data_IF_965847203072
#
_entry.id   IF_965847203072
#
_cell.length_a   1.000
_cell.length_b   1.000
_cell.length_c   1.000
_cell.angle_alpha   90.00
_cell.angle_beta   90.00
_cell.angle_gamma   90.00
#
_symmetry.space_group_name_H-M   'P 1'
#
loop_
_entity.id
_entity.type
_entity.pdbx_description
1 polymer ?
#
# COMPACT_ATOMS: atom_id res chain seq x y z
N UNK A 1 11.78 9.71 -33.53
CA UNK A 1 11.86 9.31 -32.10
C UNK A 1 12.71 10.28 -31.31
N UNK A 2 12.01 10.99 -29.74
CA UNK A 2 12.90 11.59 -29.52
C UNK A 2 13.74 10.92 -27.68
N UNK A 3 14.88 11.39 -27.68
CA UNK A 3 15.71 10.95 -26.31
C UNK A 3 15.39 11.88 -25.51
N UNK A 4 15.26 11.49 -24.61
CA UNK A 4 15.07 11.97 -23.32
C UNK A 4 15.88 11.39 -21.89
N UNK A 5 16.61 12.26 -21.28
CA UNK A 5 17.53 11.64 -20.04
C UNK A 5 16.78 11.21 -18.66
N UNK A 6 16.21 10.23 -18.06
CA UNK A 6 15.98 10.26 -17.18
C UNK A 6 16.91 9.93 -15.77
N UNK A 7 16.59 10.10 -14.47
CA UNK A 7 16.83 9.84 -13.28
C UNK A 7 15.34 9.38 -12.49
N UNK A 8 16.20 8.39 -11.54
CA UNK A 8 14.83 8.11 -10.37
C UNK A 8 15.88 7.72 -9.47
N UNK A 9 15.04 8.32 -8.40
CA UNK A 9 15.27 8.75 -6.65
C UNK A 9 14.72 7.53 -5.68
N UNK A 10 15.55 6.89 -4.79
CA UNK A 10 15.34 6.64 -3.96
C UNK A 10 14.61 4.84 -4.41
N UNK A 11 13.75 4.06 -3.96
CA UNK A 11 12.87 3.13 -4.44
C UNK A 11 12.53 2.76 -5.71
N UNK A 12 12.51 3.85 -6.11
CA UNK A 12 12.04 4.07 -7.53
C UNK A 12 13.37 3.01 -8.88
N UNK A 13 14.68 3.08 -8.00
CA UNK A 13 15.50 2.23 -8.83
C UNK A 13 15.19 0.68 -8.52
N UNK A 14 14.63 0.08 -7.67
CA UNK A 14 14.04 -1.14 -7.56
C UNK A 14 13.41 -1.68 -8.75
N UNK A 15 13.00 -0.77 -9.29
CA UNK A 15 12.40 -0.94 -10.45
C UNK A 15 13.11 -1.27 -12.05
N UNK A 16 14.13 -0.56 -11.91
CA UNK A 16 15.05 -0.59 -12.96
C UNK A 16 16.02 -1.65 -13.14
N UNK A 17 16.71 -1.61 -14.30
CA UNK A 17 17.84 -2.83 -14.27
C UNK A 17 19.27 -2.21 -13.33
N UNK A 18 19.83 -3.32 -13.01
CA UNK A 18 21.02 -2.85 -11.94
C UNK A 18 21.86 -1.30 -12.94
N UNK A 19 21.93 -1.43 -13.92
CA UNK A 19 22.78 -0.76 -15.15
C UNK A 19 22.47 0.74 -14.51
N UNK A 20 21.57 1.00 -14.22
CA UNK A 20 20.56 2.40 -14.75
C UNK A 20 20.45 2.93 -13.26
N UNK A 21 20.54 1.95 -12.46
CA UNK A 21 20.35 2.72 -11.04
C UNK A 21 21.29 3.68 -10.53
N UNK A 22 20.73 4.59 -9.31
CA UNK A 22 21.18 5.84 -8.73
C UNK A 22 21.74 6.29 -9.79
N UNK A 23 21.64 6.89 -11.44
CA UNK A 23 22.44 7.41 -12.07
C UNK A 23 21.23 8.00 -13.18
N UNK A 24 21.51 9.55 -13.99
CA UNK A 24 20.95 9.58 -15.55
C UNK A 24 21.05 8.50 -16.49
N UNK A 25 20.55 8.35 -16.81
CA UNK A 25 20.62 7.74 -18.57
C UNK A 25 19.69 7.87 -19.41
N UNK A 26 20.11 8.15 -20.77
CA UNK A 26 19.27 8.29 -21.84
C UNK A 26 18.58 6.88 -22.37
N UNK A 27 17.05 7.55 -22.96
CA UNK A 27 16.52 6.58 -23.36
C UNK A 27 15.46 7.19 -24.84
N UNK A 28 15.38 6.22 -25.51
CA UNK A 28 14.59 6.53 -26.81
C UNK A 28 13.28 6.50 -26.58
N UNK A 29 12.46 7.25 -26.78
CA UNK A 29 11.15 7.74 -26.81
C UNK A 29 10.32 7.61 -27.97
N UNK A 30 9.02 7.27 -28.05
CA UNK A 30 7.90 7.84 -29.25
C UNK A 30 7.95 8.91 -29.73
N UNK A 31 8.03 9.46 -30.81
CA UNK A 31 7.76 11.34 -30.75
C UNK A 31 6.55 11.88 -29.97
N UNK A 32 5.64 10.91 -29.80
CA UNK A 32 4.66 11.56 -28.62
C UNK A 32 4.31 10.90 -27.91
N UNK A 33 5.14 10.22 -27.24
CA UNK A 33 5.12 9.79 -25.98
C UNK A 33 4.67 11.20 -24.54
N UNK A 34 4.59 10.61 -23.90
CA UNK A 34 4.30 11.31 -22.54
C UNK A 34 5.09 10.90 -21.63
N UNK A 35 4.99 11.38 -20.75
CA UNK A 35 5.98 11.49 -19.28
C UNK A 35 5.73 9.75 -19.05
N UNK A 36 4.04 9.67 -18.54
CA UNK A 36 4.01 8.59 -18.20
C UNK A 36 3.81 7.60 -18.66
N UNK A 37 4.35 7.21 -20.16
CA UNK A 37 4.40 6.53 -20.83
C UNK A 37 5.91 5.92 -21.20
N UNK A 38 6.82 6.70 -21.11
CA UNK A 38 8.31 6.53 -21.35
C UNK A 38 8.78 5.93 -19.62
N UNK A 39 8.09 6.03 -18.87
CA UNK A 39 8.21 6.23 -17.23
C UNK A 39 8.10 4.44 -17.18
N UNK A 40 6.66 4.02 -17.88
CA UNK A 40 6.10 3.05 -17.47
C UNK A 40 6.55 1.93 -18.57
N UNK A 41 7.41 2.48 -20.09
CA UNK A 41 8.48 1.57 -20.68
C UNK A 41 9.54 1.33 -20.00
N UNK A 42 10.48 2.32 -19.25
CA UNK A 42 10.90 1.84 -18.19
C UNK A 42 11.16 0.76 -17.06
N UNK A 43 9.64 0.48 -17.17
CA UNK A 43 9.34 -0.71 -16.43
C UNK A 43 8.61 0.03 -14.75
N UNK A 44 8.52 1.03 -14.21
CA UNK A 44 8.37 2.21 -13.02
C UNK A 44 6.93 2.15 -13.40
N UNK A 45 6.12 2.03 -12.53
CA UNK A 45 4.83 2.38 -12.60
C UNK A 45 4.14 3.35 -11.79
N UNK A 46 3.29 4.19 -13.41
CA UNK A 46 3.06 5.23 -12.91
C UNK A 46 2.46 6.17 -11.38
N UNK A 47 1.88 5.00 -10.49
CA UNK A 47 0.94 4.96 -9.41
C UNK A 47 2.59 5.17 -8.07
N UNK A 48 3.64 4.86 -8.53
CA UNK A 48 4.73 4.52 -7.52
C UNK A 48 5.35 6.13 -7.49
N UNK A 49 5.21 6.71 -8.46
CA UNK A 49 5.52 8.08 -8.92
C UNK A 49 4.54 9.24 -8.09
N UNK A 50 5.70 10.47 -6.89
CA UNK A 50 4.91 11.07 -6.30
C UNK A 50 5.52 12.46 -7.04
N UNK A 51 6.50 12.97 -7.24
CA UNK A 51 6.94 14.08 -7.17
C UNK A 51 7.64 13.80 -8.77
N UNK A 52 7.50 15.00 -9.89
CA UNK A 52 8.19 14.82 -11.20
C UNK A 52 8.33 15.87 -11.64
N UNK A 53 9.84 16.11 -11.90
CA UNK A 53 10.21 17.10 -12.53
C UNK A 53 10.59 17.07 -14.02
N UNK A 54 10.43 18.26 -14.85
CA UNK A 54 11.04 17.71 -16.64
C UNK A 54 11.87 19.14 -16.77
N UNK A 55 12.89 19.35 -16.60
CA UNK A 55 13.80 20.02 -16.76
C UNK A 55 13.94 20.98 -15.27
N UNK A 56 13.97 20.33 -14.37
CA UNK A 56 14.10 20.97 -13.38
C UNK A 56 12.68 21.75 -12.96
N UNK A 57 11.53 22.04 -13.54
CA UNK A 57 10.53 22.09 -13.37
C UNK A 57 9.39 21.38 -13.17
N UNK A 58 8.03 21.04 -11.94
CA UNK A 58 7.40 20.60 -11.61
C UNK A 58 6.68 20.43 -13.06
N UNK A 59 6.22 19.05 -13.08
CA UNK A 59 5.67 18.22 -14.54
C UNK A 59 4.40 17.78 -13.90
N UNK A 60 3.98 17.10 -15.12
CA UNK A 60 2.29 16.38 -14.89
C UNK A 60 3.08 14.96 -15.69
N UNK A 61 2.30 13.67 -15.46
CA UNK A 61 2.34 12.28 -16.25
C UNK A 61 2.08 12.79 -17.61
N UNK A 62 0.72 13.29 -17.83
CA UNK A 62 0.60 13.00 -19.14
C UNK A 62 1.06 14.16 -20.23
N UNK A 63 2.41 14.99 -19.53
CA UNK A 63 3.02 15.70 -20.52
C UNK A 63 3.54 15.02 -21.95
N UNK A 64 3.71 15.45 -23.00
CA UNK A 64 4.44 14.68 -23.59
C UNK A 64 5.76 15.41 -23.87
N UNK A 65 6.87 14.26 -24.25
CA UNK A 65 8.29 14.44 -23.91
C UNK A 65 8.96 15.21 -25.71
N UNK A 66 9.05 16.04 -25.37
CA UNK A 66 10.43 16.15 -26.23
C UNK A 66 12.09 16.23 -26.36
N UNK A 67 12.70 16.43 -27.53
CA UNK A 67 14.05 15.67 -27.60
C UNK A 67 14.67 16.35 -26.28
N UNK A 68 15.71 15.81 -25.55
CA UNK A 68 16.52 16.47 -24.97
C UNK A 68 15.98 16.52 -23.26
N UNK A 69 14.79 16.78 -23.40
CA UNK A 69 14.00 16.71 -22.12
C UNK A 69 14.90 15.93 -21.03
N UNK A 70 15.09 16.46 -20.14
CA UNK A 70 15.37 15.65 -18.52
C UNK A 70 13.96 15.60 -17.45
N UNK A 71 14.24 13.85 -17.31
CA UNK A 71 13.02 14.09 -16.34
C UNK A 71 13.53 13.13 -15.25
N UNK A 72 12.80 13.97 -14.01
CA UNK A 72 13.45 13.53 -12.70
C UNK A 72 12.21 12.98 -11.93
N UNK A 73 12.24 11.54 -11.45
CA UNK A 73 10.91 10.93 -11.08
C UNK A 73 11.41 10.54 -9.41
N UNK A 74 10.47 11.33 -8.91
CA UNK A 74 10.86 10.86 -7.05
C UNK A 74 9.58 9.86 -6.87
N UNK A 75 9.81 8.94 -5.47
CA UNK A 75 8.61 8.44 -5.37
C UNK A 75 7.76 8.99 -4.44
N UNK A 76 6.59 7.91 -4.29
CA UNK A 76 5.22 8.69 -3.63
C UNK A 76 5.18 8.13 -2.64
N UNK A 77 5.41 9.38 -1.89
CA UNK A 77 5.26 9.24 0.01
C UNK A 77 4.20 9.81 0.76
N UNK A 78 3.62 9.88 2.03
CA UNK A 78 2.29 10.11 2.61
C UNK A 78 2.88 11.66 2.78
N UNK A 79 4.11 12.42 2.93
CA UNK A 79 4.51 13.56 3.39
C UNK A 79 4.73 14.33 1.61
N UNK A 80 3.94 15.03 1.35
CA UNK A 80 4.30 15.74 0.31
C UNK A 80 5.87 17.07 0.86
N UNK A 81 6.77 16.25 0.14
CA UNK A 81 8.77 17.22 0.38
C UNK A 81 7.65 18.68 -0.28
N UNK A 82 7.49 19.48 0.36
CA UNK A 82 6.58 20.87 0.01
C UNK A 82 7.23 21.67 -1.00
N UNK A 83 7.26 21.40 -2.01
CA UNK A 83 7.48 21.91 -3.18
C UNK A 83 6.62 21.59 -4.79
N UNK A 84 5.25 22.20 -4.65
CA UNK A 84 4.90 22.86 -6.40
C UNK A 84 4.46 21.68 -6.83
N UNK A 85 3.41 20.74 -6.73
CA UNK A 85 2.00 20.46 -8.13
C UNK A 85 2.63 19.59 -8.14
N UNK A 86 1.19 18.50 -8.32
CA UNK A 86 0.50 18.27 -7.07
C UNK A 86 0.09 17.02 -7.11
N UNK A 87 0.56 16.58 -5.90
CA UNK A 87 0.43 15.20 -5.61
C UNK A 87 -1.25 15.35 -4.48
N UNK A 88 -1.69 13.96 -4.62
CA UNK A 88 -3.01 13.99 -4.81
C UNK A 88 -3.51 14.38 -2.72
N UNK A 89 -4.06 14.90 -2.20
CA UNK A 89 -4.03 15.48 -1.02
C UNK A 89 -4.53 14.02 -0.17
N UNK A 90 -4.11 13.46 0.62
CA UNK A 90 -3.65 12.78 1.93
C UNK A 90 -5.54 12.15 1.81
N UNK A 91 -6.14 10.70 1.24
CA UNK A 91 -7.21 10.52 1.68
C UNK A 91 -7.92 10.89 3.03
N UNK A 92 -9.12 11.11 2.54
CA UNK A 92 -10.17 11.15 4.31
C UNK A 92 -9.96 9.97 5.21
N UNK A 93 -10.02 8.60 4.59
CA UNK A 93 -9.95 7.31 5.57
C UNK A 93 -9.16 6.55 4.24
N UNK A 94 -7.99 5.92 5.08
CA UNK A 94 -7.32 4.97 4.34
C UNK A 94 -8.00 3.34 4.24
N UNK A 95 -8.06 3.89 3.06
CA UNK A 95 -9.01 2.27 2.19
C UNK A 95 -7.80 1.49 1.34
N UNK A 96 -7.63 -0.09 1.22
CA UNK A 96 -7.02 -0.28 0.39
C UNK A 96 -7.80 -1.63 0.00
N UNK A 97 -7.44 -1.92 -1.08
CA UNK A 97 -7.80 -3.41 -1.53
C UNK A 97 -6.43 -4.09 -2.21
N UNK A 98 -6.05 -5.40 -1.62
CA UNK A 98 -4.94 -5.86 -1.53
C UNK A 98 -5.25 -7.38 -2.88
N UNK A 99 -4.14 -7.66 -3.55
CA UNK A 99 -4.21 -9.02 -4.68
C UNK A 99 -4.00 -10.24 -3.65
N UNK A 100 -4.92 -10.65 -4.74
CA UNK A 100 -5.18 -12.07 -4.18
C UNK A 100 -3.28 -12.83 -3.12
N UNK A 101 -2.26 -12.41 -3.32
CA UNK A 101 -1.25 -13.43 -2.75
C UNK A 101 -0.94 -12.38 -1.28
N UNK A 102 -1.56 -11.41 -1.13
CA UNK A 102 -1.36 -10.21 -0.11
C UNK A 102 -2.19 -10.77 1.28
N UNK A 103 -3.08 -11.85 1.13
CA UNK A 103 -3.58 -12.24 2.47
C UNK A 103 -3.78 -11.95 3.53
N UNK A 104 -2.07 -12.46 3.96
CA UNK A 104 -1.43 -11.87 5.12
C UNK A 104 -1.39 -10.52 5.63
N UNK A 105 -0.91 -9.57 4.67
CA UNK A 105 -1.05 -8.38 4.72
C UNK A 105 -2.35 -7.89 5.10
N UNK A 106 -3.85 -8.06 4.17
CA UNK A 106 -4.82 -7.72 4.36
C UNK A 106 -5.31 -7.78 5.50
N UNK A 107 -5.07 -8.94 6.39
CA UNK A 107 -5.48 -9.63 7.45
C UNK A 107 -5.07 -8.95 8.80
N UNK A 108 -3.63 -8.27 8.71
CA UNK A 108 -2.71 -7.31 9.63
C UNK A 108 -3.33 -5.69 9.59
N UNK A 109 -3.49 -5.46 8.19
CA UNK A 109 -3.86 -4.18 7.86
C UNK A 109 -6.17 -4.35 8.56
N UNK A 110 -6.41 -5.04 8.31
CA UNK A 110 -7.46 -5.13 8.80
C UNK A 110 -7.70 -4.86 10.72
N UNK A 111 -6.78 -5.68 10.86
CA UNK A 111 -6.24 -5.80 12.56
C UNK A 111 -6.04 -4.61 12.92
N UNK A 112 -5.11 -3.94 12.49
CA UNK A 112 -4.79 -2.39 12.42
C UNK A 112 -6.06 -1.48 12.52
N UNK A 113 -7.08 -1.78 11.62
CA UNK A 113 -8.57 -1.34 11.94
C UNK A 113 -8.69 -0.38 10.31
N UNK A 114 -7.78 -0.83 9.24
CA UNK A 114 -7.48 -0.34 8.22
C UNK A 114 -8.56 -1.02 7.21
N UNK A 115 -9.92 -0.56 6.71
CA UNK A 115 -10.77 -1.41 5.32
C UNK A 115 -9.78 -1.65 4.52
N UNK A 116 -9.96 -3.23 4.48
CA UNK A 116 -8.58 -3.50 3.87
C UNK A 116 -9.39 -4.68 2.56
N UNK A 117 -10.36 -4.73 1.49
CA UNK A 117 -10.48 -5.81 0.46
C UNK A 117 -9.24 -6.30 0.00
N UNK A 118 -10.22 -7.67 0.32
CA UNK A 118 -9.04 -9.04 -0.29
C UNK A 118 -10.42 -10.48 -0.26
N UNK A 119 -9.76 -10.77 -2.11
CA UNK A 119 -10.82 -12.08 -1.84
C UNK A 119 -9.55 -12.64 -2.81
N UNK A 120 -9.19 -14.22 -2.51
CA UNK A 120 -8.37 -14.79 -3.44
C UNK A 120 -8.28 -15.31 -4.86
N UNK A 121 -9.71 -14.51 -5.28
CA UNK A 121 -10.44 -15.01 -6.37
C UNK A 121 -10.10 -13.47 -7.43
N UNK A 122 -9.89 -12.57 -7.09
CA UNK A 122 -10.05 -11.38 -7.77
C UNK A 122 -9.02 -11.15 -8.84
N UNK A 123 -9.91 -11.00 -9.63
CA UNK A 123 -8.86 -10.53 -11.36
C UNK A 123 -8.36 -9.17 -11.25
N UNK A 124 -7.00 -8.81 -11.72
CA UNK A 124 -6.58 -7.91 -12.30
C UNK A 124 -7.64 -6.53 -12.25
N UNK A 125 -8.31 -7.07 -13.85
CA UNK A 125 -9.86 -5.78 -13.59
C UNK A 125 -10.74 -5.55 -13.00
N UNK A 126 -10.95 -6.35 -12.13
CA UNK A 126 -12.12 -6.68 -11.18
C UNK A 126 -11.42 -5.64 -9.79
N UNK A 127 -10.22 -5.94 -9.02
CA UNK A 127 -9.22 -5.24 -8.77
C UNK A 127 -8.90 -3.68 -8.67
N UNK A 128 -9.23 -3.55 -10.08
CA UNK A 128 -8.91 -1.90 -10.62
C UNK A 128 -9.98 -1.63 -10.84
N UNK A 129 -11.13 -1.51 -11.38
CA UNK A 129 -12.48 -1.12 -11.23
C UNK A 129 -12.92 -1.19 -9.71
N UNK A 130 -12.73 -1.91 -8.70
CA UNK A 130 -13.13 -1.90 -7.20
C UNK A 130 -12.65 -0.98 -6.43
N UNK A 131 -11.03 -0.44 -6.97
CA UNK A 131 -10.02 0.50 -6.51
C UNK A 131 -10.73 2.03 -6.98
N UNK A 132 -11.36 1.81 -8.48
CA UNK A 132 -11.55 3.03 -9.05
C UNK A 132 -12.74 3.51 -8.60
N UNK A 133 -13.59 2.66 -8.41
CA UNK A 133 -15.34 2.97 -7.55
C UNK A 133 -15.15 3.00 -6.09
N UNK A 134 -14.59 2.73 -5.94
CA UNK A 134 -14.52 2.92 -3.88
C UNK A 134 -13.48 3.90 -3.27
N UNK A 135 -12.64 4.70 -4.57
CA UNK A 135 -11.21 5.54 -4.09
C UNK A 135 -10.87 4.41 -3.70
N UNK A 136 -10.11 3.30 -3.71
CA UNK A 136 -8.96 2.33 -2.51
C UNK A 136 -7.80 2.24 -3.18
N UNK A 137 -6.62 2.53 -2.65
CA UNK A 137 -5.45 2.03 -2.69
C UNK A 137 -4.84 0.61 -3.49
N UNK A 138 -4.50 0.66 -4.07
CA UNK A 138 -4.41 -0.92 -5.04
C UNK A 138 -3.07 -1.43 -3.89
N UNK A 139 -2.87 -2.82 -3.25
CA UNK A 139 -1.65 -2.91 -2.48
C UNK A 139 -1.29 -4.53 -3.67
N UNK A 140 0.19 -4.44 -4.02
CA UNK A 140 0.30 -5.78 -5.20
C UNK A 140 2.28 -5.29 -4.79
N UNK A 141 2.11 -6.63 -5.43
CA UNK A 141 3.81 -7.29 -5.91
C UNK A 141 3.93 -7.13 -7.70
N UNK A 142 2.48 -6.96 -8.20
CA UNK A 142 2.55 -6.55 -9.70
C UNK A 142 2.40 -5.11 -10.13
N UNK A 143 4.09 -5.05 -11.00
CA UNK A 143 4.18 -3.70 -12.20
C UNK A 143 2.84 -3.46 -12.87
N UNK A 144 2.42 -4.40 -13.41
CA UNK A 144 1.69 -4.42 -14.62
C UNK A 144 -0.23 -4.38 -14.08
N UNK A 145 0.04 -4.68 -12.81
CA UNK A 145 -1.27 -3.92 -12.49
C UNK A 145 -1.40 -2.75 -12.37
N UNK A 146 -0.58 -2.01 -11.43
CA UNK A 146 -0.11 -1.09 -10.84
C UNK A 146 -0.13 0.26 -12.62
N UNK A 147 0.02 -0.28 -13.36
CA UNK A 147 0.34 0.46 -14.55
C UNK A 147 -0.83 1.02 -15.05
N UNK A 148 -2.05 -0.16 -14.69
CA UNK A 148 -3.03 -0.12 -15.61
C UNK A 148 -3.89 1.64 -15.28
N UNK A 149 -4.45 2.02 -16.17
CA UNK A 149 -4.86 3.25 -16.12
C UNK A 149 -6.00 3.51 -15.19
N UNK A 150 -7.10 2.34 -14.83
CA UNK A 150 -8.15 2.79 -13.73
C UNK A 150 -7.19 3.10 -12.28
N UNK A 151 -6.14 2.48 -12.40
CA UNK A 151 -5.73 2.50 -10.93
C UNK A 151 -4.74 4.18 -10.43
N UNK A 152 -5.50 4.81 -9.82
CA UNK A 152 -5.17 5.93 -9.46
C UNK A 152 -4.31 6.14 -8.66
N UNK A 153 -4.36 5.07 -7.85
CA UNK A 153 -3.13 5.47 -6.85
C UNK A 153 -3.16 3.83 -6.32
N UNK A 154 -1.89 3.53 -6.45
CA UNK A 154 -1.09 1.93 -5.34
C UNK A 154 -0.19 1.76 -4.99
N UNK A 155 0.28 1.10 -4.35
CA UNK A 155 1.81 0.62 -3.28
C UNK A 155 2.01 -0.84 -4.23
N UNK A 156 3.05 -0.58 -4.70
CA UNK A 156 4.25 -1.63 -5.06
C UNK A 156 4.80 -2.22 -3.10
N UNK A 157 4.53 -3.62 -3.32
CA UNK A 157 4.88 -3.89 -1.95
C UNK A 157 6.83 -4.70 -2.09
N UNK A 158 7.41 -4.28 -1.79
CA UNK A 158 9.25 -5.04 -1.72
C UNK A 158 9.32 -6.09 -1.30
N UNK A 159 8.61 -5.67 -0.11
CA UNK A 159 8.77 -7.42 1.31
C UNK A 159 7.94 -8.15 0.92
N UNK A 160 8.68 -9.11 1.22
CA UNK A 160 8.09 -11.09 1.34
C UNK A 160 7.13 -11.26 2.10
N UNK A 161 7.28 -11.03 3.38
CA UNK A 161 6.65 -11.57 4.68
C UNK A 161 5.49 -10.52 5.31
N UNK A 162 4.63 -11.29 5.74
CA UNK A 162 3.28 -9.86 6.00
C UNK A 162 3.63 -9.21 6.72
N UNK A 163 4.09 -9.27 7.72
CA UNK A 163 5.21 -7.94 9.01
C UNK A 163 6.01 -6.87 8.16
N UNK A 164 6.49 -7.56 7.49
CA UNK A 164 7.97 -6.42 6.32
C UNK A 164 6.62 -5.67 5.50
N UNK A 165 5.85 -6.18 5.07
CA UNK A 165 5.08 -5.33 4.13
C UNK A 165 4.17 -4.57 4.96
N UNK A 166 3.56 -4.89 6.60
CA UNK A 166 2.79 -3.90 7.06
C UNK A 166 4.13 -2.57 7.47
N UNK A 167 4.87 -3.11 8.14
CA UNK A 167 5.82 -1.95 8.26
C UNK A 167 6.74 -1.13 6.85
N UNK A 168 6.37 -1.19 5.79
CA UNK A 168 6.81 -1.18 4.66
C UNK A 168 5.53 0.13 4.12
N UNK A 169 4.75 -0.36 4.36
CA UNK A 169 3.51 0.15 4.21
C UNK A 169 3.17 1.60 5.20
N UNK A 170 3.71 1.35 6.29
CA UNK A 170 3.35 2.37 7.20
C UNK A 170 3.90 3.24 7.39
N UNK A 171 5.41 3.01 7.19
CA UNK A 171 6.33 4.45 6.62
C UNK A 171 6.11 4.97 5.70
N UNK A 172 6.03 3.97 4.41
CA UNK A 172 5.84 4.91 3.59
C UNK A 172 4.45 5.94 3.47
N UNK A 173 3.01 5.45 3.99
CA UNK A 173 1.63 6.03 4.20
C UNK A 173 1.77 6.56 5.56
N UNK A 174 2.59 6.79 6.31
CA UNK A 174 2.52 6.94 8.37
C UNK A 174 1.05 6.91 8.47
N UNK A 175 0.68 5.41 8.57
CA UNK A 175 -0.63 4.83 9.03
C UNK A 175 -0.34 5.02 10.51
N UNK A 176 0.85 5.01 11.23
CA UNK A 176 0.60 4.39 12.98
C UNK A 176 -0.70 5.69 13.46
N UNK A 177 -0.76 7.47 13.22
CA UNK A 177 -1.42 8.04 13.83
C UNK A 177 -2.77 7.21 13.44
N UNK A 178 -3.24 6.92 12.59
CA UNK A 178 -4.77 6.84 11.46
C UNK A 178 -5.12 5.39 12.16
N UNK A 179 -4.53 4.05 13.05
CA UNK A 179 -4.71 2.99 13.73
C UNK A 179 -6.20 3.09 14.54
N UNK A 180 -7.00 2.06 14.18
CA UNK A 180 -7.81 1.93 14.89
C UNK A 180 -8.23 0.52 15.25
N UNK A 181 -7.32 -0.60 16.14
CA UNK A 181 -7.08 -1.85 16.48
C UNK A 181 -8.26 -2.37 16.51
N UNK A 182 -8.64 -4.03 16.06
CA UNK A 182 -9.43 -4.78 16.68
C UNK A 182 -10.73 -3.77 16.08
N UNK A 183 -10.99 -3.35 15.22
CA UNK A 183 -12.76 -3.03 14.78
C UNK A 183 -12.94 -3.73 13.70
N UNK A 184 -12.58 -4.25 12.92
CA UNK A 184 -12.72 -5.07 11.84
C UNK A 184 -12.45 -6.58 11.87
N UNK A 185 -13.20 -7.45 11.01
CA UNK A 185 -13.67 -8.55 10.98
C UNK A 185 -12.52 -9.06 9.85
N UNK A 186 -10.91 -10.12 10.43
CA UNK A 186 -9.96 -10.59 9.83
C UNK A 186 -10.71 -10.90 8.46
N UNK A 187 -11.63 -11.30 8.56
CA UNK A 187 -12.06 -12.47 7.33
C UNK A 187 -13.13 -11.40 6.23
N UNK A 188 -14.03 -11.07 7.26
CA UNK A 188 -15.07 -10.01 6.19
C UNK A 188 -15.07 -8.60 6.28
N UNK A 189 -13.63 -8.01 6.31
CA UNK A 189 -13.31 -6.61 6.61
C UNK A 189 -14.92 -5.74 7.19
N UNK A 190 -16.28 -6.27 7.66
CA UNK A 190 -17.08 -6.25 8.47
C UNK A 190 -16.77 -5.63 9.48
N UNK A 191 -16.81 -4.68 10.17
CA UNK A 191 -17.39 -3.58 11.90
C UNK A 191 -17.78 -5.14 12.50
N UNK A 192 -16.49 -5.28 13.74
CA UNK A 192 -16.59 -6.21 14.83
C UNK A 192 -17.56 -5.50 15.83
N UNK A 193 -19.06 -6.13 16.31
CA UNK A 193 -19.32 -5.52 17.96
C UNK A 193 -19.02 -6.33 18.72
N UNK A 194 -19.21 -5.45 20.34
CA UNK A 194 -18.66 -6.38 21.18
C UNK A 194 -19.77 -7.26 21.54
N UNK A 195 -19.17 -8.62 22.12
CA UNK A 195 -20.57 -9.77 22.62
C UNK A 195 -20.09 -10.06 24.15
N UNK A 196 -20.99 -10.29 25.00
CA UNK A 196 -20.48 -10.67 26.13
C UNK A 196 -20.15 -12.44 26.20
N UNK A 197 -20.06 -12.47 27.81
CA UNK A 197 -19.51 -14.29 27.96
C UNK A 197 -20.67 -15.02 27.69
N UNK A 198 -21.55 -14.57 28.11
CA UNK A 198 -23.28 -15.43 27.90
C UNK A 198 -23.76 -15.90 26.44
N UNK A 199 -23.71 -14.97 25.66
CA UNK A 199 -24.02 -14.89 24.47
C UNK A 199 -23.11 -15.61 23.18
N UNK A 200 -21.82 -15.46 23.87
CA UNK A 200 -20.41 -16.28 23.07
C UNK A 200 -20.69 -17.98 24.17
N UNK A 201 -21.16 -17.68 24.52
CA UNK A 201 -21.44 -19.11 25.37
C UNK A 201 -21.53 -20.77 24.11
N UNK A 202 -22.32 -20.15 23.41
CA UNK A 202 -22.78 -21.34 22.54
C UNK A 202 -21.97 -21.53 21.67
N UNK A 203 -21.06 -20.48 21.46
CA UNK A 203 -20.30 -20.01 19.86
C UNK A 203 -18.96 -20.07 20.17
N UNK A 204 -18.34 -20.81 21.28
CA UNK A 204 -16.99 -21.05 21.72
C UNK A 204 -16.67 -22.34 22.70
N UNK A 205 -15.77 -22.61 22.20
CA UNK A 205 -15.18 -23.96 23.06
C UNK A 205 -14.90 -23.39 24.52
N UNK A 206 -15.42 -24.71 25.35
CA UNK A 206 -15.45 -24.43 27.05
C UNK A 206 -14.63 -24.01 27.57
N UNK A 207 -12.83 -24.17 27.23
CA UNK A 207 -11.65 -24.08 27.60
C UNK A 207 -11.86 -22.54 27.43
N UNK A 208 -12.07 -21.78 26.16
CA UNK A 208 -11.77 -20.45 25.64
C UNK A 208 -13.08 -19.57 26.70
N UNK A 209 -14.11 -19.79 27.09
CA UNK A 209 -14.83 -19.39 27.86
C UNK A 209 -14.70 -19.70 29.46
N UNK A 210 -13.95 -20.45 30.23
CA UNK A 210 -13.07 -20.41 31.18
C UNK A 210 -12.16 -19.03 31.53
N UNK A 211 -11.18 -18.77 30.50
CA UNK A 211 -10.19 -18.15 30.10
C UNK A 211 -10.21 -16.50 29.39
N UNK A 212 -11.46 -16.30 29.25
CA UNK A 212 -11.69 -14.66 28.47
C UNK A 212 -12.80 -14.58 28.99
N UNK A 213 -13.15 -12.92 28.99
CA UNK A 213 -14.31 -12.48 29.62
C UNK A 213 -15.00 -11.52 28.18
N UNK A 214 -13.80 -11.06 27.02
CA UNK A 214 -14.05 -10.41 25.89
C UNK A 214 -14.47 -11.40 25.25
N UNK A 215 -15.36 -10.96 24.12
CA UNK A 215 -15.43 -11.29 23.10
C UNK A 215 -15.78 -10.41 22.03
N UNK A 216 -15.76 -10.45 20.53
CA UNK A 216 -16.48 -9.58 18.97
C UNK A 216 -16.96 -10.40 18.39
N UNK A 217 -17.89 -10.08 18.07
CA UNK A 217 -18.50 -10.90 16.84
C UNK A 217 -18.82 -10.13 15.46
N UNK A 218 -19.02 -10.71 14.69
CA UNK A 218 -19.18 -9.99 12.81
C UNK A 218 -20.32 -10.61 12.36
N UNK A 219 -21.65 -9.73 12.24
CA UNK A 219 -22.76 -10.13 12.08
C UNK A 219 -22.50 -10.89 10.21
N UNK A 220 -21.68 -10.34 9.82
CA UNK A 220 -21.70 -11.58 8.36
C UNK A 220 -21.31 -12.65 8.12
N UNK A 221 -20.04 -12.95 9.09
CA UNK A 221 -19.08 -14.31 8.73
C UNK A 221 -19.76 -14.75 10.35
N UNK A 222 -20.57 -14.16 11.01
CA UNK A 222 -20.78 -14.98 12.56
C UNK A 222 -19.80 -15.89 13.26
N UNK A 223 -18.82 -15.06 13.17
CA UNK A 223 -17.80 -15.57 13.80
C UNK A 223 -17.25 -14.89 15.17
N UNK A 224 -16.68 -15.37 15.82
CA UNK A 224 -16.52 -14.64 17.50
C UNK A 224 -14.80 -14.59 17.57
N UNK A 225 -14.69 -13.53 17.94
CA UNK A 225 -12.91 -13.39 18.17
C UNK A 225 -12.61 -13.19 19.66
N UNK A 226 -11.64 -13.31 19.87
CA UNK A 226 -11.18 -13.39 21.66
C UNK A 226 -9.65 -13.17 21.22
N UNK A 227 -9.51 -12.84 22.84
CA UNK A 227 -7.63 -12.54 23.13
C UNK A 227 -7.55 -13.83 23.06
N UNK A 228 -7.02 -15.00 22.14
CA UNK A 228 -6.41 -15.85 22.00
C UNK A 228 -4.47 -15.58 21.59
N UNK A 229 -4.52 -16.70 21.89
CA UNK A 229 -2.36 -16.83 21.42
C UNK A 229 -2.41 -16.26 20.04
N UNK A 230 -3.00 -16.62 18.98
CA UNK A 230 -3.00 -16.20 17.84
C UNK A 230 -2.77 -14.34 17.39
N UNK A 231 -4.39 -14.11 18.16
CA UNK A 231 -4.37 -12.68 18.27
C UNK A 231 -3.62 -12.04 19.17
N UNK A 232 -2.69 -12.12 20.20
CA UNK A 232 -1.53 -12.21 20.97
C UNK A 232 -0.12 -11.66 20.07
N UNK A 233 -0.34 -12.47 19.16
CA UNK A 233 0.90 -12.84 17.86
C UNK A 233 0.56 -11.55 16.71
N UNK A 234 -0.39 -11.53 16.41
CA UNK A 234 -1.15 -10.36 15.57
C UNK A 234 -0.80 -9.39 16.29
N UNK A 235 -1.49 -8.95 17.44
CA UNK A 235 -1.02 -7.68 18.17
C UNK A 235 0.14 -7.44 18.62
N UNK A 236 1.29 -8.19 18.89
CA UNK A 236 2.52 -7.51 19.03
C UNK A 236 3.21 -7.18 17.53
N UNK A 237 2.57 -7.60 16.89
CA UNK A 237 3.21 -7.24 15.26
C UNK A 237 2.37 -5.84 14.78
N UNK A 238 1.02 -5.53 15.16
CA UNK A 238 0.58 -4.29 15.16
C UNK A 238 0.93 -3.36 16.09
N UNK A 239 1.50 -3.14 16.98
CA UNK A 239 1.69 -2.60 18.55
C UNK A 239 3.22 -2.22 18.08
N UNK A 240 3.93 -2.74 17.12
CA UNK A 240 5.11 -2.79 16.97
C UNK A 240 4.94 -1.69 16.21
N UNK A 241 3.94 -1.50 15.33
CA UNK A 241 3.87 -0.39 14.27
C UNK A 241 3.54 1.58 15.08
N UNK A 242 2.96 1.00 16.18
CA UNK A 242 2.80 2.21 17.30
C UNK A 242 4.15 3.12 17.66
N UNK A 243 5.70 1.95 17.58
CA UNK A 243 6.88 2.35 18.44
C UNK A 243 6.97 3.40 17.38
N UNK A 244 7.90 4.33 17.69
CA UNK A 244 8.93 4.93 16.86
C UNK A 244 9.98 3.96 16.25
N UNK A 245 10.49 3.72 15.24
CA UNK A 245 11.98 3.21 14.97
C UNK A 245 12.79 2.62 15.78
N UNK A 246 13.10 1.87 16.30
CA UNK A 246 14.53 1.90 17.21
C UNK A 246 15.73 2.78 16.45
N UNK A 247 15.93 3.22 16.56
CA UNK A 247 17.34 4.64 16.40
C UNK A 247 18.69 3.53 15.99
N UNK A 248 18.72 3.59 14.73
CA UNK A 248 19.81 3.19 14.33
C UNK A 248 20.73 3.01 15.31
N UNK A 249 21.41 2.54 15.94
CA UNK A 249 22.63 2.23 16.62
C UNK A 249 23.23 2.16 15.67
N UNK A 250 23.85 2.74 14.48
CA UNK A 250 24.93 2.51 13.68
C UNK A 250 25.65 3.64 13.08
N UNK A 251 26.25 3.96 14.65
CA UNK A 251 27.75 4.74 13.97
C UNK A 251 28.40 4.45 15.13
N UNK A 252 29.55 3.57 14.99
CA UNK A 252 30.70 3.45 15.61
C UNK A 252 31.44 2.47 14.39
#
# INVERSE_FOLDING_TARGET
MATATFRFHDELNAFLPRAQRDRAFGHACARDATVKHAIEALGVPHTEIGRLCVNDAPAALDRPLDDGDRVEAFPERAQPAAVNGATAPPPAQWRFVADAHLGGLAQLLRLAGFDTCYDNHYRDDELAALAAREGRIVLTRDRELLKRRAVARGCYLHALQPADQLRELFERLDLAPHMRPFRLCLRCNAPLHPLDAAAAAPRVPAGVRLRHRRFAACDVCRRVFWEGSHWRRMRTVVDAMRAPPPADEHEA
#
